data_IF_363853977067
#
_entry.id   IF_363853977067
#
_cell.length_a   1.000
_cell.length_b   1.000
_cell.length_c   1.000
_cell.angle_alpha   90.00
_cell.angle_beta   90.00
_cell.angle_gamma   90.00
#
_symmetry.space_group_name_H-M   'P 1'
#
loop_
_entity.id
_entity.type
_entity.pdbx_description
1 polymer ?
#
# COMPACT_ATOMS: atom_id res chain seq x y z
N UNK A 1 8.05 -9.82 -14.46
CA UNK A 1 6.42 -9.88 -13.79
C UNK A 1 6.77 -8.84 -12.27
N UNK A 2 5.90 -8.19 -12.00
CA UNK A 2 5.33 -7.53 -10.64
C UNK A 2 5.26 -8.51 -9.92
N UNK A 3 6.41 -8.60 -8.18
CA UNK A 3 6.17 -9.89 -7.14
C UNK A 3 4.42 -9.05 -6.71
N UNK A 4 4.13 -9.97 -6.19
CA UNK A 4 3.08 -9.76 -4.96
C UNK A 4 3.81 -9.32 -3.85
N UNK A 5 3.24 -7.91 -2.74
CA UNK A 5 3.44 -7.75 -1.61
C UNK A 5 3.74 -8.92 -0.72
N UNK A 6 2.98 -9.84 -0.67
CA UNK A 6 3.81 -11.39 0.16
C UNK A 6 5.01 -11.97 -0.21
N UNK A 7 5.17 -11.17 -1.34
CA UNK A 7 6.59 -12.37 -1.65
C UNK A 7 7.66 -11.88 -0.86
N UNK A 8 8.88 -12.13 -0.94
CA UNK A 8 10.02 -11.90 -0.49
C UNK A 8 10.58 -10.66 -0.77
N UNK A 9 10.90 -9.51 0.31
CA UNK A 9 11.26 -8.66 0.12
C UNK A 9 12.49 -7.70 1.07
N UNK A 10 13.71 -7.04 0.73
CA UNK A 10 14.41 -6.46 1.21
C UNK A 10 14.38 -5.61 1.89
N UNK A 11 13.02 -4.57 1.85
CA UNK A 11 13.07 -4.19 2.83
C UNK A 11 11.51 -2.72 2.14
N UNK A 12 11.04 -1.68 2.88
CA UNK A 12 10.29 -1.00 2.56
C UNK A 12 10.61 0.32 2.02
N UNK A 13 9.65 1.60 1.43
CA UNK A 13 10.25 3.01 0.92
C UNK A 13 9.25 3.48 1.55
N UNK A 14 9.94 4.72 2.35
CA UNK A 14 9.08 5.80 3.17
C UNK A 14 9.07 7.02 2.71
N UNK A 15 7.96 8.04 3.04
CA UNK A 15 8.48 8.96 2.76
C UNK A 15 8.26 9.83 4.09
N UNK A 16 9.29 10.70 4.55
CA UNK A 16 9.53 11.05 6.13
C UNK A 16 9.21 12.67 5.62
N UNK A 17 8.31 13.52 6.18
CA UNK A 17 7.56 14.72 6.09
C UNK A 17 5.99 14.77 6.11
N UNK A 18 5.56 15.81 6.15
CA UNK A 18 4.29 16.35 5.07
C UNK A 18 3.34 16.00 6.16
N UNK A 19 3.36 16.00 7.84
CA UNK A 19 2.48 15.97 8.72
C UNK A 19 2.29 14.72 9.12
N UNK A 20 3.00 13.28 8.49
CA UNK A 20 2.87 11.95 9.05
C UNK A 20 4.27 11.31 9.43
N UNK A 21 5.11 12.07 10.06
CA UNK A 21 6.42 11.75 10.80
C UNK A 21 6.19 10.71 11.76
N UNK A 22 5.14 10.96 12.83
CA UNK A 22 5.01 10.18 13.52
C UNK A 22 4.41 8.43 13.26
N UNK A 23 3.79 8.36 11.93
CA UNK A 23 3.15 6.41 11.91
C UNK A 23 4.85 6.65 10.87
N UNK A 24 5.31 7.58 10.15
CA UNK A 24 6.91 6.99 9.62
C UNK A 24 7.36 6.42 10.41
N UNK A 25 7.86 7.08 11.31
CA UNK A 25 8.26 6.70 12.80
C UNK A 25 8.55 5.66 13.36
N UNK A 26 7.14 5.35 13.74
CA UNK A 26 6.28 4.12 14.32
C UNK A 26 6.94 2.73 13.23
N UNK A 27 6.94 3.05 12.19
CA UNK A 27 7.01 1.73 10.61
C UNK A 27 8.52 1.86 10.64
N UNK A 28 9.50 2.64 10.88
CA UNK A 28 10.32 2.72 10.73
C UNK A 28 11.04 1.83 12.14
N UNK A 29 10.74 2.14 13.41
CA UNK A 29 10.86 1.52 14.22
C UNK A 29 11.09 0.24 14.70
N UNK A 30 9.44 -0.48 14.23
CA UNK A 30 8.41 -1.44 14.18
C UNK A 30 9.78 -2.62 13.13
N UNK A 31 10.03 -1.52 12.08
CA UNK A 31 10.83 -2.36 10.96
C UNK A 31 12.36 -3.07 11.25
N UNK A 32 12.65 -2.11 12.00
CA UNK A 32 14.29 -1.93 11.90
C UNK A 32 14.61 -2.59 13.61
N UNK A 33 14.16 -2.32 14.70
CA UNK A 33 14.67 -2.91 15.95
C UNK A 33 14.84 -4.32 16.41
N UNK A 34 14.14 -5.65 15.68
CA UNK A 34 14.32 -6.54 15.70
C UNK A 34 15.91 -6.63 14.92
N UNK A 35 17.20 -6.97 16.06
CA UNK A 35 17.97 -8.08 14.93
C UNK A 35 18.34 -8.62 14.14
N UNK A 36 16.97 -9.97 14.55
CA UNK A 36 16.99 -11.07 13.73
C UNK A 36 16.21 -10.64 12.32
N UNK A 37 15.86 -9.71 12.22
CA UNK A 37 14.98 -9.74 10.70
C UNK A 37 16.51 -8.34 10.08
N UNK A 38 16.60 -8.70 8.72
CA UNK A 38 17.59 -7.70 8.01
C UNK A 38 16.50 -6.77 6.97
N UNK A 39 15.21 -6.62 7.31
CA UNK A 39 15.01 -5.32 5.77
C UNK A 39 15.30 -4.36 6.34
N UNK A 40 15.65 -3.59 5.52
CA UNK A 40 15.77 -2.10 5.31
C UNK A 40 14.24 -1.14 5.04
N UNK A 41 14.52 0.08 5.99
CA UNK A 41 13.56 1.07 5.88
C UNK A 41 14.09 1.89 4.75
N UNK A 42 14.28 1.91 3.50
CA UNK A 42 14.37 3.45 2.64
C UNK A 42 13.85 4.20 2.74
N UNK A 43 14.01 5.70 2.93
CA UNK A 43 13.56 6.87 3.57
C UNK A 43 13.61 7.99 2.19
N UNK A 44 12.94 8.34 1.82
CA UNK A 44 12.45 9.31 1.21
C UNK A 44 12.51 10.49 1.81
N UNK A 45 13.26 11.84 1.47
CA UNK A 45 13.80 13.27 2.27
C UNK A 45 13.65 14.19 1.49
N UNK A 46 13.32 15.54 1.63
CA UNK A 46 13.61 16.65 0.85
C UNK A 46 14.97 17.30 0.94
N UNK A 47 15.73 17.00 1.96
CA UNK A 47 16.57 17.91 2.27
C UNK A 47 17.47 17.23 3.61
N UNK A 48 18.94 17.26 3.57
CA UNK A 48 19.84 16.93 4.49
C UNK A 48 18.92 17.72 5.94
N UNK A 49 18.87 18.46 5.72
CA UNK A 49 17.97 18.79 7.31
C UNK A 49 16.96 17.95 7.78
N UNK A 50 15.79 17.59 6.63
CA UNK A 50 15.01 16.35 6.79
C UNK A 50 15.48 15.41 7.18
N UNK A 51 16.50 15.24 6.62
CA UNK A 51 17.01 13.79 7.25
C UNK A 51 17.70 13.64 8.36
N UNK A 52 18.18 14.91 8.97
CA UNK A 52 19.14 15.26 10.52
C UNK A 52 17.45 14.79 11.23
N UNK A 53 16.45 15.54 10.65
CA UNK A 53 15.13 15.48 12.08
C UNK A 53 14.67 13.88 11.52
N UNK A 54 14.61 13.44 10.79
CA UNK A 54 13.84 12.18 10.70
C UNK A 54 15.04 11.04 11.52
N UNK A 55 16.72 10.93 11.25
CA UNK A 55 17.20 10.19 11.99
C UNK A 55 17.08 10.73 13.64
N UNK A 56 17.06 11.91 14.23
CA UNK A 56 16.25 12.09 15.89
C UNK A 56 15.14 11.31 15.86
N UNK A 57 14.27 11.32 15.44
CA UNK A 57 12.68 10.96 15.19
C UNK A 57 12.79 9.28 15.64
N UNK A 58 13.62 8.41 14.61
CA UNK A 58 14.23 7.57 14.40
C UNK A 58 14.85 6.60 15.69
N UNK A 59 15.98 7.50 15.88
CA UNK A 59 16.65 7.12 16.88
C UNK A 59 15.83 7.64 18.61
N UNK A 60 15.11 8.24 18.29
CA UNK A 60 13.94 8.22 20.06
C UNK A 60 13.01 7.35 19.80
N UNK A 61 12.81 6.70 18.76
CA UNK A 61 11.51 5.51 18.64
C UNK A 61 12.21 4.53 18.86
N UNK A 62 13.72 4.14 18.99
CA UNK A 62 14.26 2.80 18.76
C UNK A 62 15.03 2.10 17.73
N UNK A 63 14.63 2.96 16.67
CA UNK A 63 15.18 2.39 15.18
C UNK A 63 16.99 1.94 15.23
N UNK A 64 17.02 1.09 14.54
CA UNK A 64 18.48 0.73 14.14
C UNK A 64 18.99 1.71 13.11
N UNK A 65 19.36 2.77 12.98
CA UNK A 65 19.52 4.09 11.99
C UNK A 65 20.72 2.95 10.92
N UNK A 66 21.28 1.38 11.30
CA UNK A 66 21.82 0.62 9.99
C UNK A 66 21.05 0.15 9.17
N UNK A 67 19.77 -0.01 9.52
CA UNK A 67 18.86 -0.42 8.52
C UNK A 67 18.29 -0.01 7.82
N UNK A 68 18.60 2.08 7.99
CA UNK A 68 17.90 3.02 7.48
C UNK A 68 18.97 3.40 6.10
N UNK A 69 18.17 2.89 4.86
CA UNK A 69 18.67 3.96 3.64
C UNK A 69 18.49 5.13 3.46
N UNK A 70 18.78 6.58 3.66
CA UNK A 70 18.34 7.87 3.13
C UNK A 70 18.22 8.26 1.60
N UNK A 71 17.42 8.45 1.04
CA UNK A 71 17.51 9.15 -0.37
C UNK A 71 16.59 10.46 -0.54
N UNK A 72 17.91 11.90 -1.03
CA UNK A 72 17.46 12.90 -0.90
C UNK A 72 16.87 13.48 -2.15
N UNK A 73 15.76 13.55 -2.49
CA UNK A 73 14.60 13.49 -3.40
C UNK A 73 13.69 14.66 -3.19
N UNK A 74 13.61 15.25 -4.20
CA UNK A 74 12.40 16.33 -4.16
C UNK A 74 11.26 15.24 -4.16
N UNK A 75 10.02 15.79 -3.64
CA UNK A 75 8.63 15.58 -3.60
C UNK A 75 7.48 16.11 -3.56
N UNK A 76 6.51 15.84 -3.47
CA UNK A 76 5.39 17.02 -3.75
C UNK A 76 4.27 16.99 -2.19
N UNK A 77 4.20 15.30 -1.86
CA UNK A 77 3.85 14.64 -0.95
C UNK A 77 4.01 13.49 -0.36
N UNK A 78 2.99 12.91 0.56
CA UNK A 78 3.42 11.81 1.59
C UNK A 78 2.91 10.46 1.06
N UNK A 79 2.33 10.79 -0.19
CA UNK A 79 1.41 9.45 -0.75
C UNK A 79 2.44 8.27 -1.56
N UNK A 80 3.44 8.37 -0.99
CA UNK A 80 4.70 6.76 -1.35
C UNK A 80 3.79 5.86 -1.90
N UNK A 81 3.01 5.24 -1.33
CA UNK A 81 1.96 3.94 -2.14
C UNK A 81 1.46 4.72 -3.35
N UNK A 82 1.08 5.55 -3.68
CA UNK A 82 0.66 5.40 -5.39
C UNK A 82 1.38 5.97 -5.97
N UNK A 83 2.51 6.78 -5.78
CA UNK A 83 3.76 7.34 -6.72
C UNK A 83 5.13 6.38 -6.89
N UNK A 84 5.29 5.81 -5.55
CA UNK A 84 6.58 4.42 -5.30
C UNK A 84 6.45 3.79 -6.70
N UNK A 85 8.02 3.55 -6.51
CA UNK A 85 8.34 2.58 -7.94
C UNK A 85 7.85 0.99 -7.63
N UNK A 86 7.76 0.78 -8.97
CA UNK A 86 6.77 -0.57 -8.65
C UNK A 86 8.27 -1.00 -9.56
N UNK A 87 8.44 -2.36 -8.45
CA UNK A 87 9.20 -3.04 -9.09
C UNK A 87 9.37 -4.67 -9.70
N UNK A 88 9.73 -4.67 -10.53
CA UNK A 88 9.44 -5.60 -11.78
C UNK A 88 10.68 -6.49 -11.60
N UNK A 89 10.46 -7.62 -11.81
CA UNK A 89 11.76 -8.69 -12.00
C UNK A 89 11.56 -9.21 -14.07
N UNK A 90 12.74 -9.10 -14.38
CA UNK A 90 12.84 -9.45 -15.65
C UNK A 90 14.04 -10.47 -15.91
N UNK A 91 13.29 -11.18 -16.01
CA UNK A 91 14.19 -13.03 -16.18
C UNK A 91 15.05 -12.70 -14.35
N UNK A 92 15.97 -12.66 -14.11
CA UNK A 92 16.36 -13.06 -12.76
C UNK A 92 17.10 -11.22 -12.66
N UNK A 93 16.87 -10.20 -13.15
CA UNK A 93 17.49 -8.76 -13.01
C UNK A 93 15.99 -7.80 -12.43
N UNK A 94 16.32 -7.02 -11.70
CA UNK A 94 15.19 -5.94 -10.81
C UNK A 94 15.17 -4.98 -12.02
N UNK A 95 13.92 -4.06 -11.99
CA UNK A 95 13.69 -3.12 -12.65
C UNK A 95 12.09 -2.42 -12.27
N UNK A 96 12.05 -1.67 -12.83
CA UNK A 96 11.00 -0.55 -12.06
C UNK A 96 10.17 0.07 -13.57
N UNK A 97 8.59 -0.54 -13.15
CA UNK A 97 7.72 -0.14 -14.18
C UNK A 97 7.55 1.05 -13.98
N UNK A 98 7.77 2.80 -14.60
CA UNK A 98 7.65 3.70 -14.32
C UNK A 98 6.04 4.12 -14.32
N UNK A 99 5.00 4.76 -14.09
CA UNK A 99 3.49 4.62 -14.66
C UNK A 99 3.80 6.50 -14.50
N UNK A 100 2.59 7.30 -14.96
CA UNK A 100 2.33 8.69 -14.97
C UNK A 100 1.63 8.71 -13.88
N UNK A 101 1.94 9.62 -12.87
CA UNK A 101 1.94 10.12 -11.49
C UNK A 101 0.54 11.45 -12.43
N UNK A 102 0.22 12.33 -10.89
CA UNK A 102 -0.91 13.42 -11.30
C UNK A 102 0.30 14.44 -11.62
N UNK A 103 -0.52 14.80 -12.96
CA UNK A 103 0.67 16.06 -13.51
C UNK A 103 0.75 17.63 -12.25
N UNK A 104 -0.08 17.48 -11.18
CA UNK A 104 -0.08 18.86 -10.86
C UNK A 104 0.91 18.35 -9.60
N UNK A 105 1.40 17.20 -9.26
CA UNK A 105 2.71 16.49 -8.20
C UNK A 105 4.01 15.84 -9.39
N UNK A 106 4.32 16.62 -9.82
CA UNK A 106 5.59 16.48 -11.14
C UNK A 106 6.94 15.99 -10.02
N UNK A 107 7.04 16.34 -9.12
CA UNK A 107 7.88 16.17 -8.55
C UNK A 107 7.85 14.42 -8.05
N UNK A 108 6.45 14.37 -7.59
CA UNK A 108 6.49 12.98 -6.76
C UNK A 108 6.19 11.92 -7.93
N UNK A 109 6.12 12.39 -9.61
CA UNK A 109 6.14 11.85 -10.66
C UNK A 109 7.36 10.89 -11.13
N UNK A 110 8.23 11.65 -10.61
CA UNK A 110 10.12 11.43 -11.00
C UNK A 110 10.63 10.67 -9.87
N UNK A 111 9.99 10.53 -8.72
CA UNK A 111 10.31 9.52 -7.72
C UNK A 111 10.77 8.11 -7.97
N UNK A 112 10.21 7.37 -8.90
CA UNK A 112 10.63 6.05 -9.47
C UNK A 112 11.88 5.71 -10.13
N UNK A 113 11.60 7.22 -10.71
CA UNK A 113 13.38 7.31 -11.95
C UNK A 113 14.48 7.35 -11.11
N UNK A 114 13.85 8.93 -10.37
CA UNK A 114 15.73 9.40 -9.30
C UNK A 114 16.03 7.97 -8.71
N UNK A 115 14.58 7.26 -7.84
CA UNK A 115 15.15 5.89 -7.24
C UNK A 115 15.71 4.95 -7.35
N UNK A 116 15.28 4.93 -8.73
CA UNK A 116 16.13 3.77 -9.89
C UNK A 116 17.68 3.90 -10.53
N UNK A 117 17.82 5.25 -10.36
CA UNK A 117 19.16 6.04 -10.70
C UNK A 117 20.47 5.65 -9.49
N UNK A 118 19.39 6.76 -8.68
CA UNK A 118 20.23 7.12 -7.35
C UNK A 118 20.55 6.25 -6.06
N UNK A 119 19.51 5.33 -6.35
CA UNK A 119 19.46 4.61 -4.71
C UNK A 119 19.15 2.74 -5.25
N UNK A 120 18.71 2.26 -6.01
CA UNK A 120 18.74 0.95 -6.50
C UNK A 120 19.41 0.57 -7.90
N UNK A 121 20.11 1.61 -8.29
CA UNK A 121 20.92 1.42 -9.36
C UNK A 121 20.25 0.49 -10.57
N UNK A 122 19.02 0.35 -10.78
CA UNK A 122 18.34 -0.45 -12.20
C UNK A 122 17.93 0.63 -13.45
N UNK A 123 17.31 -0.45 -14.36
CA UNK A 123 16.23 0.31 -15.35
C UNK A 123 15.02 0.68 -14.56
N UNK A 124 14.71 2.19 -15.80
CA UNK A 124 13.68 2.16 -14.86
C UNK A 124 12.57 2.31 -16.66
N UNK A 125 11.69 1.57 -16.78
CA UNK A 125 10.89 1.45 -17.87
C UNK A 125 9.96 2.45 -17.92
N UNK A 126 9.57 3.41 -19.03
CA UNK A 126 7.96 4.33 -18.18
C UNK A 126 6.91 3.58 -19.32
N UNK A 127 6.12 3.76 -18.06
CA UNK A 127 4.37 3.10 -18.67
C UNK A 127 3.60 3.86 -18.87
N UNK A 128 2.94 4.11 -19.98
CA UNK A 128 2.27 5.34 -20.28
C UNK A 128 0.90 4.88 -20.25
N UNK A 129 0.77 4.92 -18.65
CA UNK A 129 -0.46 4.63 -18.23
C UNK A 129 -0.35 5.52 -16.70
N UNK A 130 -1.65 6.16 -16.79
CA UNK A 130 -1.83 7.25 -15.09
C UNK A 130 -2.28 6.14 -14.18
N UNK A 131 -1.62 6.10 -13.02
CA UNK A 131 -2.05 5.22 -12.07
C UNK A 131 -1.21 5.18 -11.03
N UNK A 132 -1.96 4.71 -10.03
CA UNK A 132 -1.65 5.18 -8.46
C UNK A 132 -1.37 3.45 -7.63
N UNK A 133 -0.90 3.33 -7.16
CA UNK A 133 0.15 2.18 -6.56
C UNK A 133 -0.69 1.84 -5.94
N UNK A 134 -1.42 2.68 -4.81
CA UNK A 134 -2.54 1.77 -3.73
C UNK A 134 -3.69 1.45 -4.36
N UNK A 135 -4.20 1.38 -5.48
CA UNK A 135 -5.01 0.60 -7.01
C UNK A 135 -4.61 -0.15 -7.18
N UNK A 136 -3.40 -1.00 -7.02
CA UNK A 136 -2.95 -1.93 -7.64
C UNK A 136 -2.33 -3.02 -6.53
N UNK A 137 -2.77 -4.36 -6.60
CA UNK A 137 -2.05 -5.26 -6.22
C UNK A 137 -1.84 -6.40 -7.31
N UNK A 138 -0.56 -6.60 -7.19
CA UNK A 138 -0.16 -7.99 -7.78
C UNK A 138 -0.40 -9.46 -6.99
N UNK A 139 -1.49 -10.51 -7.78
CA UNK A 139 -1.98 -11.73 -6.75
C UNK A 139 -1.10 -12.91 -7.22
N UNK A 140 -1.76 -14.27 -7.35
CA UNK A 140 -1.48 -15.03 -7.95
C UNK A 140 -1.03 -15.76 -9.12
N UNK A 141 -0.37 -16.64 -9.93
CA UNK A 141 -0.87 -17.09 -10.90
C UNK A 141 -0.62 -15.73 -12.76
N UNK A 142 -0.11 -14.71 -12.14
CA UNK A 142 0.36 -13.57 -12.74
C UNK A 142 -1.15 -12.72 -13.13
N UNK A 143 -1.63 -13.01 -11.94
CA UNK A 143 -3.24 -12.52 -11.88
C UNK A 143 -2.89 -10.40 -11.10
N UNK A 144 -3.66 -9.77 -11.20
CA UNK A 144 -3.71 -8.12 -10.83
C UNK A 144 -5.12 -7.93 -10.63
N UNK A 145 -5.05 -6.97 -9.56
CA UNK A 145 -6.30 -6.40 -9.40
C UNK A 145 -6.41 -5.39 -9.08
N UNK A 146 -7.27 -3.83 -9.74
CA UNK A 146 -7.35 -2.66 -9.32
C UNK A 146 -8.92 -2.61 -9.54
N UNK A 147 -8.99 -1.43 -9.10
CA UNK A 147 -10.34 -0.45 -9.45
C UNK A 147 -10.40 -0.10 -10.69
N UNK A 148 -11.65 0.20 -10.52
CA UNK A 148 -12.13 1.08 -12.05
C UNK A 148 -11.71 2.41 -12.34
N UNK A 149 -10.76 3.00 -11.35
CA UNK A 149 -10.25 4.12 -11.14
C UNK A 149 -9.19 4.47 -12.14
N UNK A 150 -8.57 2.74 -12.82
CA UNK A 150 -7.45 3.02 -13.69
C UNK A 150 -8.44 3.31 -15.29
N UNK A 151 -9.45 2.95 -15.37
CA UNK A 151 -10.09 3.71 -16.51
C UNK A 151 -10.50 5.23 -16.57
N UNK A 152 -10.85 5.48 -15.46
CA UNK A 152 -11.54 6.78 -14.97
C UNK A 152 -10.01 7.50 -15.23
N UNK A 153 -9.21 7.68 -15.14
CA UNK A 153 -7.48 7.95 -14.94
C UNK A 153 -6.92 8.21 -16.33
N UNK A 154 -7.39 6.90 -17.41
CA UNK A 154 -7.10 6.86 -18.39
C UNK A 154 -8.28 6.54 -19.49
N UNK A 155 -9.26 7.54 -19.58
CA UNK A 155 -10.11 7.88 -20.58
C UNK A 155 -10.27 7.53 -22.13
N UNK A 156 -8.98 7.56 -22.49
CA UNK A 156 -8.81 7.24 -23.83
C UNK A 156 -8.56 6.05 -24.57
N UNK A 157 -8.13 4.55 -22.85
CA UNK A 157 -7.57 3.33 -23.48
C UNK A 157 -8.76 2.90 -22.77
N UNK A 158 -9.38 1.68 -23.61
CA UNK A 158 -10.24 0.33 -23.61
C UNK A 158 -9.41 -0.26 -22.70
N UNK A 159 -10.32 -1.42 -21.86
CA UNK A 159 -9.77 -2.36 -20.87
C UNK A 159 -8.54 -2.83 -21.47
N UNK A 160 -9.22 -3.31 -22.81
CA UNK A 160 -7.99 -4.32 -23.59
C UNK A 160 -6.64 -3.72 -23.63
N UNK A 161 -6.53 -2.47 -24.10
CA UNK A 161 -5.51 -1.40 -23.93
C UNK A 161 -4.63 -1.48 -22.79
N UNK A 162 -5.50 -1.42 -21.74
CA UNK A 162 -5.15 -1.50 -20.30
C UNK A 162 -4.56 -2.81 -19.56
N UNK A 163 -5.06 -3.95 -19.99
CA UNK A 163 -4.53 -5.15 -19.68
C UNK A 163 -3.66 -5.37 -20.56
N UNK A 164 -3.21 -5.13 -21.88
CA UNK A 164 -2.16 -5.07 -22.57
C UNK A 164 -1.21 -4.04 -21.67
N UNK A 165 -1.32 -2.97 -21.29
CA UNK A 165 -0.15 -2.70 -20.61
C UNK A 165 0.65 -3.25 -19.36
N UNK A 166 -0.32 -3.70 -18.88
CA UNK A 166 -0.48 -4.46 -17.38
C UNK A 166 0.72 -5.80 -17.99
N UNK A 167 -0.32 -6.52 -18.93
CA UNK A 167 0.81 -7.96 -19.33
C UNK A 167 2.58 -7.11 -19.76
N UNK A 168 2.58 -6.02 -20.59
CA UNK A 168 3.81 -5.46 -20.81
C UNK A 168 4.61 -5.31 -20.15
N UNK A 169 4.18 -4.48 -19.12
CA UNK A 169 4.79 -3.74 -18.43
C UNK A 169 5.61 -4.78 -17.08
N UNK A 170 4.47 -5.03 -16.70
CA UNK A 170 4.43 -5.16 -15.40
C UNK A 170 3.84 -7.20 -15.39
N UNK A 171 4.12 -8.00 -16.49
CA UNK A 171 3.48 -9.35 -16.54
C UNK A 171 2.59 -10.20 -15.75
N UNK A 172 1.35 -8.82 -15.93
CA UNK A 172 0.15 -9.43 -14.82
C UNK A 172 -1.00 -10.35 -16.66
N UNK A 173 -1.14 -11.31 -16.86
CA UNK A 173 -1.75 -12.35 -17.83
C UNK A 173 -3.08 -12.16 -17.71
N UNK A 174 -3.74 -11.73 -16.09
CA UNK A 174 -4.97 -11.70 -15.61
C UNK A 174 -5.52 -10.49 -15.38
N UNK A 175 -5.90 -9.44 -15.78
CA UNK A 175 -6.11 -7.85 -15.17
C UNK A 175 -7.86 -8.36 -14.27
N UNK A 176 -7.70 -8.22 -13.16
CA UNK A 176 -9.05 -8.14 -12.63
C UNK A 176 -9.84 -6.21 -12.34
N UNK A 177 -10.50 -5.89 -12.99
CA UNK A 177 -11.62 -4.44 -13.00
C UNK A 177 -12.28 -4.71 -11.72
N UNK A 178 -12.25 -4.51 -10.88
CA UNK A 178 -13.21 -5.07 -9.34
C UNK A 178 -14.00 -2.79 -9.46
N UNK A 179 -15.02 -2.76 -9.02
CA UNK A 179 -15.84 -1.58 -8.24
C UNK A 179 -15.28 -1.13 -7.47
N UNK A 180 -14.99 0.47 -7.55
CA UNK A 180 -14.63 1.56 -6.52
C UNK A 180 -15.74 1.59 -5.83
N UNK A 181 -15.22 2.13 -4.25
CA UNK A 181 -16.09 2.57 -3.15
C UNK A 181 -16.73 4.01 -4.22
N UNK A 182 -17.72 4.52 -3.49
CA UNK A 182 -18.05 5.90 -3.83
C UNK A 182 -17.09 6.84 -3.09
N UNK A 183 -16.97 7.82 -3.99
CA UNK A 183 -16.10 9.16 -3.70
C UNK A 183 -16.52 10.11 -2.47
N UNK A 184 -17.64 9.41 -2.10
CA UNK A 184 -18.58 10.20 -0.79
C UNK A 184 -17.90 9.12 0.56
N UNK A 185 -17.14 8.07 0.39
CA UNK A 185 -16.97 7.12 1.33
C UNK A 185 -15.13 7.31 1.08
N UNK A 186 -14.74 7.09 -0.14
CA UNK A 186 -13.39 6.91 0.04
C UNK A 186 -12.78 8.13 -1.45
N UNK A 187 -12.28 9.07 -1.09
CA UNK A 187 -11.52 9.85 -2.42
C UNK A 187 -10.88 9.55 -3.49
N UNK A 188 -10.05 8.66 -3.07
CA UNK A 188 -9.17 7.77 -3.91
C UNK A 188 -9.08 6.73 -4.68
N UNK A 189 -10.64 5.90 -4.68
CA UNK A 189 -11.18 5.01 -5.43
C UNK A 189 -9.99 3.95 -5.08
N UNK A 190 -9.10 3.84 -3.98
CA UNK A 190 -8.03 2.86 -4.58
C UNK A 190 -8.33 1.28 -3.72
N UNK A 191 -8.04 0.15 -4.39
CA UNK A 191 -8.40 -0.87 -3.92
C UNK A 191 -7.85 -1.64 -2.68
N UNK A 192 -6.26 -0.69 -2.16
CA UNK A 192 -5.77 -1.24 -1.17
C UNK A 192 -6.77 -0.25 0.39
N UNK A 193 -8.01 0.58 0.20
CA UNK A 193 -8.65 0.84 0.85
C UNK A 193 -9.85 0.04 1.45
N UNK A 194 -10.03 -0.91 0.85
CA UNK A 194 -11.38 -1.86 1.48
C UNK A 194 -11.09 -3.58 1.35
N UNK A 195 -9.91 -3.92 0.09
CA UNK A 195 -9.61 -5.19 -0.16
C UNK A 195 -7.96 -5.20 -0.03
N UNK A 196 -7.65 -6.34 0.38
CA UNK A 196 -5.82 -6.58 0.55
C UNK A 196 -5.72 -8.38 0.58
N UNK A 197 -4.75 -8.46 -0.40
CA UNK A 197 -4.26 -10.19 -0.95
C UNK A 197 -2.70 -10.30 0.47
N UNK A 198 -3.67 -11.18 1.35
CA UNK A 198 -2.64 -11.53 2.59
C UNK A 198 -1.57 -12.40 1.96
N UNK A 199 -1.94 -13.21 0.85
CA UNK A 199 -0.79 -14.17 0.05
C UNK A 199 -1.77 -14.58 -0.66
N UNK A 200 -0.99 -15.81 -1.49
CA UNK A 200 -1.24 -16.66 -2.42
C UNK A 200 -3.02 -17.30 -2.58
N UNK A 201 -3.62 -17.71 -1.97
CA UNK A 201 -5.15 -17.95 -1.33
C UNK A 201 -6.09 -16.88 -0.83
N UNK A 202 -5.37 -16.20 0.18
CA UNK A 202 -5.81 -15.53 0.80
C UNK A 202 -6.05 -13.87 1.01
N UNK A 203 -7.45 -13.74 1.18
CA UNK A 203 -7.73 -12.17 0.98
C UNK A 203 -8.87 -11.77 2.13
N UNK A 204 -8.15 -10.34 2.13
CA UNK A 204 -8.89 -9.41 3.65
C UNK A 204 -9.76 -8.54 2.93
N UNK A 205 -11.15 -8.35 3.45
CA UNK A 205 -11.93 -7.42 2.84
C UNK A 205 -12.70 -7.20 3.80
N UNK A 206 -12.62 -4.99 3.66
CA UNK A 206 -13.55 -4.61 4.58
C UNK A 206 -15.00 -4.98 4.85
N UNK A 207 -16.03 -4.95 5.83
CA UNK A 207 -16.93 -5.09 6.43
C UNK A 207 -17.43 -3.87 6.72
N UNK A 208 -18.30 -3.17 6.14
CA UNK A 208 -18.80 -1.99 6.29
C UNK A 208 -19.94 -2.39 7.41
N UNK A 209 -19.92 -1.65 8.83
CA UNK A 209 -20.84 -1.68 9.94
C UNK A 209 -22.32 -1.34 9.35
N UNK A 210 -23.36 -1.89 9.75
CA UNK A 210 -24.51 -1.30 9.49
C UNK A 210 -25.23 -0.07 9.76
N UNK A 211 -25.37 0.55 8.42
CA UNK A 211 -26.08 1.99 8.49
C UNK A 211 -24.49 2.75 7.78
N UNK A 212 -23.77 2.16 7.13
CA UNK A 212 -22.65 2.75 6.31
C UNK A 212 -23.58 2.90 4.85
N UNK A 213 -22.76 3.71 4.21
CA UNK A 213 -23.02 3.71 2.80
C UNK A 213 -23.43 2.34 2.01
N UNK A 214 -24.74 2.55 1.75
CA UNK A 214 -25.18 1.51 1.01
C UNK A 214 -24.57 0.64 -0.52
N UNK A 215 -23.83 1.62 -0.94
CA UNK A 215 -23.37 1.26 -2.40
C UNK A 215 -21.74 0.65 -1.87
N UNK A 216 -21.15 1.24 -0.99
CA UNK A 216 -19.99 0.49 -0.21
C UNK A 216 -19.96 -0.80 0.16
N UNK A 217 -21.16 -0.95 1.00
CA UNK A 217 -21.82 -2.40 1.25
C UNK A 217 -21.95 -3.78 0.64
N UNK A 218 -22.68 -2.86 -0.21
CA UNK A 218 -22.70 -3.76 -1.55
C UNK A 218 -21.71 -3.99 -2.77
N UNK A 219 -20.49 -3.15 -2.55
CA UNK A 219 -18.89 -3.54 -3.25
C UNK A 219 -18.46 -4.11 -2.59
N UNK A 220 -18.59 -4.41 -0.96
CA UNK A 220 -17.50 -5.23 -0.16
C UNK A 220 -18.29 -6.42 -0.10
N UNK A 221 -19.04 -6.16 -0.01
CA UNK A 221 -20.14 -7.47 -0.03
C UNK A 221 -20.37 -8.77 -1.15
N UNK A 222 -20.24 -7.70 -2.52
CA UNK A 222 -19.99 -8.49 -3.91
C UNK A 222 -18.94 -9.18 -4.08
N UNK A 223 -17.59 -8.60 -3.49
CA UNK A 223 -16.47 -9.43 -3.46
C UNK A 223 -16.08 -10.09 -3.28
N UNK A 224 -16.56 -10.71 -2.20
CA UNK A 224 -16.40 -11.80 -1.10
C UNK A 224 -16.79 -13.12 -1.69
N UNK A 225 -18.05 -13.38 -2.86
CA UNK A 225 -18.36 -14.42 -3.66
C UNK A 225 -17.38 -14.67 -5.14
N UNK A 226 -16.73 -12.97 -5.40
CA UNK A 226 -16.26 -13.05 -6.64
C UNK A 226 -14.60 -13.85 -6.21
N UNK A 227 -14.18 -13.01 -5.37
CA UNK A 227 -12.79 -14.15 -4.60
C UNK A 227 -12.99 -15.10 -4.43
N UNK A 228 -14.11 -15.40 -4.02
CA UNK A 228 -14.51 -17.34 -3.23
C UNK A 228 -14.24 -17.67 -4.66
N UNK A 229 -14.78 -17.34 -5.37
CA UNK A 229 -14.89 -17.88 -7.20
C UNK A 229 -13.55 -17.99 -7.87
N UNK A 230 -12.48 -17.28 -7.65
CA UNK A 230 -11.47 -17.15 -7.91
C UNK A 230 -10.51 -17.85 -6.90
N UNK A 231 -11.31 -18.69 -6.07
CA UNK A 231 -9.90 -19.85 -5.16
C UNK A 231 -9.56 -19.19 -3.55
N UNK A 232 -9.74 -17.96 -3.95
CA UNK A 232 -9.76 -17.41 -2.08
C UNK A 232 -10.16 -17.69 -0.95
N UNK A 233 -10.03 -17.94 0.04
CA UNK A 233 -10.42 -17.92 1.30
C UNK A 233 -10.51 -16.23 2.05
N UNK A 234 -11.92 -15.67 2.17
CA UNK A 234 -12.02 -14.53 2.41
C UNK A 234 -12.41 -14.37 3.96
N UNK A 235 -11.21 -13.51 4.51
CA UNK A 235 -11.76 -12.51 6.01
C UNK A 235 -12.17 -11.32 5.83
N UNK A 236 -12.72 -11.01 7.07
CA UNK A 236 -13.62 -9.57 6.62
C UNK A 236 -13.06 -9.17 8.10
N UNK A 237 -12.90 -7.53 7.65
CA UNK A 237 -12.37 -6.82 8.98
C UNK A 237 -12.83 -5.54 8.89
N UNK A 238 -13.70 -4.86 10.51
CA UNK A 238 -14.41 -3.88 10.39
C UNK A 238 -14.01 -2.21 9.07
N UNK A 239 -14.91 -1.48 8.65
CA UNK A 239 -14.73 -0.83 8.35
C UNK A 239 -16.44 0.14 8.35
N UNK A 240 -15.59 1.73 8.26
CA UNK A 240 -17.06 2.38 8.60
C UNK A 240 -16.45 3.94 8.07
N UNK A 241 -17.34 4.91 7.93
CA UNK A 241 -17.18 6.44 7.98
C UNK A 241 -17.94 7.09 8.85
N UNK A 242 -16.64 8.12 9.05
CA UNK A 242 -17.44 8.89 10.66
C UNK A 242 -17.38 10.71 9.52
N UNK A 243 -18.61 11.05 8.78
CA UNK A 243 -18.12 12.34 8.32
C UNK A 243 -17.74 11.51 7.10
N UNK A 244 -16.86 12.46 6.18
CA UNK A 244 -16.15 12.60 5.25
C UNK A 244 -14.84 11.42 5.21
N UNK A 245 -14.49 11.44 6.83
CA UNK A 245 -13.38 10.21 7.29
C UNK A 245 -13.96 8.95 6.81
N UNK A 246 -12.86 8.32 6.15
CA UNK A 246 -12.88 6.31 5.72
C UNK A 246 -11.54 5.59 7.20
N UNK A 247 -12.66 5.04 7.88
CA UNK A 247 -11.38 4.12 8.80
C UNK A 247 -11.80 2.94 8.16
N UNK A 248 -10.06 2.72 7.93
CA UNK A 248 -10.06 1.30 7.27
C UNK A 248 -9.07 0.42 7.97
N UNK A 249 -9.10 -1.12 7.84
CA UNK A 249 -7.38 -1.92 8.64
C UNK A 249 -7.28 -2.59 7.12
N UNK A 250 -7.30 -1.97 6.42
CA UNK A 250 -6.97 -3.26 4.88
C UNK A 250 -5.94 -2.13 4.24
N UNK A 251 -6.03 -0.95 4.74
CA UNK A 251 -4.67 0.23 4.36
C UNK A 251 -3.25 -0.14 4.90
N UNK A 252 -3.16 -1.49 4.12
CA UNK A 252 -2.04 -2.09 5.39
C UNK A 252 -0.87 -2.46 4.80
N UNK A 253 0.22 -2.71 5.39
CA UNK A 253 1.56 -3.62 4.30
C UNK A 253 2.31 -4.44 4.76
N UNK A 254 2.59 -5.67 3.92
CA UNK A 254 3.82 -6.52 4.37
C UNK A 254 5.03 -6.88 3.86
N UNK A 255 5.95 -7.30 5.00
CA UNK A 255 7.51 -6.91 4.44
C UNK A 255 7.50 -8.79 5.47
N UNK A 256 7.40 -9.44 4.76
CA UNK A 256 7.78 -10.89 4.85
C UNK A 256 7.25 -11.52 5.96
N UNK A 257 7.57 -11.75 6.67
CA UNK A 257 6.42 -12.52 7.91
C UNK A 257 5.94 -11.26 8.90
N UNK A 258 6.03 -10.13 8.46
CA UNK A 258 5.22 -8.74 9.29
C UNK A 258 4.00 -8.12 8.75
N UNK A 259 2.84 -7.74 8.94
CA UNK A 259 1.92 -6.88 8.31
C UNK A 259 2.10 -6.20 9.17
N UNK A 260 1.90 -4.80 8.54
CA UNK A 260 1.88 -3.50 9.66
C UNK A 260 0.18 -3.28 9.13
N UNK A 261 -0.60 -2.92 10.01
CA UNK A 261 -1.77 -2.68 10.02
C UNK A 261 -2.20 -1.30 11.00
N UNK A 262 -3.43 -0.36 10.24
CA UNK A 262 -3.21 0.63 10.97
C UNK A 262 -4.33 0.41 12.15
N UNK A 263 -4.06 1.21 13.31
CA UNK A 263 -5.31 0.83 14.33
C UNK A 263 -5.01 2.98 14.84
N UNK A 264 -6.47 2.88 16.04
CA UNK A 264 -7.05 4.68 15.59
C UNK A 264 -7.34 4.26 17.50
N UNK A 265 -7.46 3.21 17.88
CA UNK A 265 -8.03 3.44 19.52
C UNK A 265 -7.00 3.75 20.03
N UNK A 266 -5.93 3.84 20.13
CA UNK A 266 -4.81 4.62 21.16
C UNK A 266 -4.85 6.17 20.85
N UNK A 267 -5.93 6.90 20.15
CA UNK A 267 -6.23 8.29 20.01
C UNK A 267 -7.58 8.67 20.62
N UNK A 268 -8.83 7.69 20.02
CA UNK A 268 -10.06 7.41 20.27
C UNK A 268 -10.04 5.85 21.11
N UNK A 269 -10.49 5.91 22.20
CA UNK A 269 -11.43 4.85 23.41
C UNK A 269 -12.48 4.00 22.60
N UNK A 270 -13.42 5.13 21.76
CA UNK A 270 -14.20 4.33 21.12
C UNK A 270 -14.11 3.44 19.97
N UNK A 271 -12.81 3.79 19.33
CA UNK A 271 -12.33 2.54 18.66
C UNK A 271 -11.56 1.05 18.73
N UNK A 272 -11.24 1.25 20.18
CA UNK A 272 -10.38 -0.10 20.77
C UNK A 272 -11.28 -1.65 20.49
N UNK A 273 -12.49 -1.44 20.17
CA UNK A 273 -12.90 -3.11 19.91
C UNK A 273 -12.84 -3.29 18.43
N UNK A 274 -13.29 -2.45 17.49
CA UNK A 274 -12.60 -2.55 16.23
C UNK A 274 -11.56 -2.97 16.05
N UNK A 275 -10.39 -1.78 16.72
CA UNK A 275 -8.94 -2.33 16.70
C UNK A 275 -8.89 -4.15 16.51
N UNK A 276 -9.37 -4.16 18.13
CA UNK A 276 -8.97 -5.53 18.38
C UNK A 276 -9.69 -6.45 17.31
N UNK A 277 -10.69 -6.46 17.00
CA UNK A 277 -11.63 -7.33 15.91
C UNK A 277 -10.75 -7.11 14.50
N UNK A 278 -10.17 -6.50 14.17
CA UNK A 278 -9.21 -6.29 12.79
C UNK A 278 -7.98 -6.81 13.06
N UNK A 279 -7.49 -6.56 14.18
CA UNK A 279 -6.18 -7.23 14.90
C UNK A 279 -6.06 -9.02 14.55
N UNK A 280 -7.85 -9.39 14.99
CA UNK A 280 -7.99 -10.84 15.25
C UNK A 280 -8.26 -11.07 13.73
N UNK A 281 -9.01 -10.52 13.11
CA UNK A 281 -9.32 -11.00 11.86
C UNK A 281 -7.71 -11.24 10.57
N UNK A 282 -6.89 -9.88 11.12
CA UNK A 282 -5.53 -10.16 10.41
C UNK A 282 -4.33 -11.50 10.71
N UNK A 283 -4.88 -11.89 12.23
CA UNK A 283 -4.03 -13.10 12.76
C UNK A 283 -4.74 -14.18 12.24
N UNK A 284 -5.93 -14.48 11.97
CA UNK A 284 -6.50 -15.52 11.05
C UNK A 284 -6.00 -15.81 9.77
N UNK A 285 -6.54 -14.46 9.35
CA UNK A 285 -5.92 -14.04 7.93
C UNK A 285 -4.27 -14.90 7.30
N UNK A 286 -3.35 -14.00 8.35
CA UNK A 286 -1.90 -14.35 8.07
C UNK A 286 -1.48 -15.79 8.42
N UNK A 287 -2.26 -16.20 9.26
CA UNK A 287 -1.55 -17.76 10.16
C UNK A 287 -0.41 -17.18 11.09
N UNK A 288 0.22 -18.30 11.35
CA UNK A 288 0.70 -18.62 12.96
C UNK A 288 2.18 -18.02 12.61
N UNK A 289 2.30 -18.10 11.51
CA UNK A 289 4.11 -17.17 10.61
C UNK A 289 4.04 -15.93 10.66
N UNK A 290 3.54 -15.28 10.84
CA UNK A 290 3.44 -13.67 10.48
C UNK A 290 2.44 -13.04 11.78
N UNK A 291 3.38 -12.09 12.13
CA UNK A 291 3.41 -10.95 13.31
C UNK A 291 2.59 -9.90 12.22
N UNK A 292 1.46 -9.52 13.19
CA UNK A 292 0.73 -8.10 12.68
C UNK A 292 1.20 -7.34 13.47
N UNK A 293 1.65 -6.08 13.41
CA UNK A 293 2.35 -5.18 13.78
C UNK A 293 1.04 -3.88 14.03
N UNK A 294 0.51 -3.70 14.73
CA UNK A 294 -0.48 -2.59 14.79
C UNK A 294 0.57 -1.22 14.81
N UNK A 295 -0.34 -0.02 13.95
CA UNK A 295 0.54 1.15 13.59
C UNK A 295 -0.84 2.17 14.15
N UNK A 296 -0.70 2.80 15.60
CA UNK A 296 -1.14 3.93 15.98
C UNK A 296 -1.45 5.27 14.73
N UNK A 297 -2.45 5.54 13.49
CA UNK A 297 -2.55 6.29 12.65
C UNK A 297 -3.94 7.52 13.35
N UNK A 298 -4.17 6.94 14.33
CA UNK A 298 -5.07 8.42 14.23
C UNK A 298 -4.71 10.26 14.05
N UNK A 299 -3.81 9.89 14.49
CA UNK A 299 -3.43 11.02 14.40
C UNK A 299 -2.59 11.91 12.68
N UNK A 300 -3.54 11.12 11.91
CA UNK A 300 -3.52 11.26 10.44
C UNK A 300 -5.34 11.29 9.69
N UNK A 301 -6.28 10.94 10.53
CA UNK A 301 -7.34 11.19 10.63
C UNK A 301 -8.04 12.35 10.65
N UNK A 302 -8.42 13.07 9.24
CA UNK A 302 -8.86 14.49 9.78
C UNK A 302 -10.00 14.68 10.57
#
# INVERSE_FOLDING_TARGET
>A
ASPPEYGPTEGVIFRYGAGWNSIVTQCVARLTEDPLHDEKAFVVVTSAAQQASAEADFVAAGADLAKVVFAIEPSDSIWLRDYGPHFIWQSDAMAIADSHYYPSRPNDNFIPTLLAEDTFTVPAYPMPLYYSGGNFQPGPDRSGFVTSLVNQDNPTLANGDIEALYQSFQGIDTLHIMPRLPGTVDGTGHIDMWMYLVDEDTVIISEFIPGSNATAITVTENAVPYMQSLGFEVFRTPAWNAGSTHYTYTNAFRVNDRIFVPIYGPGNAAYLDDDAAAIQAWRQASGPGVEVVPINCYSIIP
#
